data_IF_806764968322
#
_entry.id   IF_806764968322
#
_cell.length_a   1.000
_cell.length_b   1.000
_cell.length_c   1.000
_cell.angle_alpha   90.00
_cell.angle_beta   90.00
_cell.angle_gamma   90.00
#
_symmetry.space_group_name_H-M   'P 1'
#
loop_
_entity.id
_entity.type
_entity.pdbx_description
1 polymer ?
#
# COMPACT_ATOMS: atom_id res chain seq x y z
N UNK A 1 10.90 6.81 -4.30
CA UNK A 1 9.61 7.66 -4.73
C UNK A 1 8.28 6.90 -5.70
N UNK A 2 7.46 6.36 -5.02
CA UNK A 2 6.29 5.68 -5.53
C UNK A 2 5.78 6.04 -7.19
N UNK A 3 5.95 5.56 -7.87
CA UNK A 3 5.07 6.18 -9.17
C UNK A 3 4.50 5.08 -10.26
N UNK A 4 3.48 5.31 -10.46
CA UNK A 4 2.18 4.64 -11.07
C UNK A 4 2.97 3.43 -12.10
N UNK A 5 4.09 3.42 -12.84
CA UNK A 5 4.58 2.57 -13.24
C UNK A 5 4.54 1.40 -12.32
N UNK A 6 5.20 1.59 -11.31
CA UNK A 6 6.16 1.10 -10.19
C UNK A 6 4.58 0.56 -9.49
N UNK A 7 3.88 0.65 -9.16
CA UNK A 7 2.50 0.62 -8.84
C UNK A 7 1.90 -0.48 -9.68
N UNK A 8 1.84 -0.27 -10.86
CA UNK A 8 0.90 -1.17 -11.54
C UNK A 8 2.18 -2.23 -11.86
N UNK A 9 3.25 -2.34 -12.30
CA UNK A 9 4.29 -3.58 -11.98
C UNK A 9 3.92 -4.70 -10.63
N UNK A 10 3.73 -3.95 -9.65
CA UNK A 10 3.60 -4.68 -8.37
C UNK A 10 2.47 -5.68 -8.21
N UNK A 11 1.13 -5.16 -8.83
CA UNK A 11 -0.07 -5.47 -9.00
C UNK A 11 -0.60 -6.17 -10.07
N UNK A 12 0.38 -6.33 -10.74
CA UNK A 12 0.03 -7.26 -11.93
C UNK A 12 -0.67 -6.52 -13.54
N UNK A 13 -0.93 -5.74 -13.18
CA UNK A 13 -1.53 -4.90 -13.99
C UNK A 13 -0.77 -3.56 -14.70
N UNK A 14 -1.27 -3.22 -15.94
CA UNK A 14 -0.46 -1.81 -16.71
C UNK A 14 -0.94 -0.65 -16.15
N UNK A 15 0.23 0.34 -16.52
CA UNK A 15 -0.47 1.83 -16.27
C UNK A 15 -0.99 2.05 -16.80
N UNK A 16 -1.03 1.64 -18.30
CA UNK A 16 -2.72 2.15 -19.03
C UNK A 16 -4.10 1.76 -18.85
N UNK A 17 -3.80 0.21 -18.28
CA UNK A 17 -5.25 -0.59 -17.89
C UNK A 17 -5.85 0.25 -16.24
N UNK A 18 -4.64 0.72 -15.70
CA UNK A 18 -4.91 1.19 -14.10
C UNK A 18 -5.96 2.72 -14.65
N UNK A 19 -5.04 3.10 -15.13
CA UNK A 19 -5.62 4.36 -15.50
C UNK A 19 -7.15 4.46 -16.42
N UNK A 20 -7.02 3.61 -17.02
CA UNK A 20 -8.70 3.65 -17.73
C UNK A 20 -10.00 2.85 -16.47
N UNK A 21 -9.44 2.14 -15.86
CA UNK A 21 -10.44 1.93 -14.78
C UNK A 21 -10.51 2.98 -13.87
N UNK A 22 -9.47 3.60 -13.54
CA UNK A 22 -9.92 4.74 -12.32
C UNK A 22 -10.38 5.98 -13.68
N UNK A 23 -10.32 6.38 -14.97
CA UNK A 23 -10.99 6.97 -15.55
C UNK A 23 -13.22 6.17 -15.55
N UNK A 24 -13.38 5.44 -15.64
CA UNK A 24 -14.35 4.68 -15.30
C UNK A 24 -15.10 4.47 -14.49
N UNK A 25 -14.40 3.73 -13.47
CA UNK A 25 -15.15 3.95 -11.72
C UNK A 25 -15.38 4.61 -10.64
N UNK A 26 -13.81 5.76 -11.01
CA UNK A 26 -13.98 6.20 -9.62
C UNK A 26 -14.79 7.32 -9.54
N UNK A 27 -14.90 7.63 -7.80
CA UNK A 27 -15.65 8.45 -7.38
C UNK A 27 -15.26 9.61 -7.02
N UNK A 28 -14.49 10.44 -7.93
CA UNK A 28 -13.51 12.08 -7.49
C UNK A 28 -12.13 11.61 -7.22
N UNK A 29 -11.88 10.07 -7.24
CA UNK A 29 -10.49 9.95 -6.32
C UNK A 29 -8.82 10.29 -7.41
N UNK A 30 -8.19 10.78 -7.57
CA UNK A 30 -7.30 10.63 -8.86
C UNK A 30 -6.64 9.22 -8.78
N UNK A 31 -5.95 8.97 -9.83
CA UNK A 31 -5.25 7.56 -10.11
C UNK A 31 -4.12 7.39 -9.00
N UNK A 32 -3.30 8.39 -8.72
CA UNK A 32 -2.37 8.37 -7.58
C UNK A 32 -3.14 7.85 -5.90
N UNK A 33 -4.50 8.33 -5.44
CA UNK A 33 -5.09 7.81 -4.45
C UNK A 33 -5.86 6.80 -4.57
N UNK A 34 -6.20 6.32 -5.90
CA UNK A 34 -6.46 4.84 -6.10
C UNK A 34 -5.08 3.81 -5.65
N UNK A 35 -4.56 4.18 -6.02
CA UNK A 35 -3.14 3.42 -6.30
C UNK A 35 -2.43 3.55 -4.71
N UNK A 36 -2.73 4.18 -3.80
CA UNK A 36 -2.43 4.60 -2.77
C UNK A 36 -3.27 3.26 -1.82
N UNK A 37 -4.35 3.41 -2.23
CA UNK A 37 -5.40 2.75 -1.56
C UNK A 37 -5.12 1.51 -1.44
N UNK A 38 -5.18 1.03 -3.02
CA UNK A 38 -4.72 -0.32 -3.09
C UNK A 38 -3.23 -0.57 -2.42
N UNK A 39 -2.63 -0.45 -2.45
CA UNK A 39 -1.07 -0.45 -2.19
C UNK A 39 -1.28 -0.67 -0.55
N UNK A 40 -2.02 0.03 -0.11
CA UNK A 40 -2.43 -0.15 1.79
C UNK A 40 -3.27 -0.83 2.34
N UNK A 41 -3.54 -1.43 0.68
CA UNK A 41 -4.25 -2.95 1.52
C UNK A 41 -3.82 -3.96 1.08
N UNK A 42 -2.73 -3.85 -0.02
CA UNK A 42 -1.66 -5.07 0.10
C UNK A 42 -0.85 -4.95 1.52
N UNK A 43 -0.25 -3.94 1.45
CA UNK A 43 0.93 -3.87 2.77
C UNK A 43 -0.39 -4.72 4.25
N UNK A 44 -1.81 -4.25 4.12
CA UNK A 44 -2.63 -4.81 5.58
C UNK A 44 -2.16 -6.08 5.29
N UNK A 45 -2.60 -6.52 4.16
CA UNK A 45 -2.55 -8.14 3.81
C UNK A 45 -1.14 -8.90 4.56
N UNK A 46 -0.16 -8.29 4.42
CA UNK A 46 1.28 -8.57 4.82
C UNK A 46 1.26 -8.40 6.03
N UNK A 47 0.89 -7.54 6.71
CA UNK A 47 0.90 -7.08 8.22
C UNK A 47 0.34 -8.24 8.69
N UNK A 48 -0.90 -8.82 8.56
CA UNK A 48 -1.45 -9.96 8.81
C UNK A 48 -0.97 -11.57 9.03
N UNK A 49 0.36 -11.47 8.56
CA UNK A 49 1.51 -12.72 8.25
C UNK A 49 1.88 -12.39 9.69
N UNK A 50 2.01 -12.70 10.98
CA UNK A 50 3.27 -12.64 12.27
C UNK A 50 4.46 -12.88 11.50
N UNK A 51 4.99 -13.76 10.59
CA UNK A 51 5.82 -14.17 10.16
C UNK A 51 7.07 -13.05 9.63
N UNK A 52 6.34 -11.97 9.11
CA UNK A 52 6.76 -10.98 8.21
C UNK A 52 7.15 -9.66 8.97
N UNK A 53 8.43 -9.39 9.19
CA UNK A 53 8.74 -7.96 10.04
C UNK A 53 8.26 -6.64 9.10
N UNK A 54 7.70 -5.88 9.86
CA UNK A 54 7.39 -4.55 9.03
C UNK A 54 8.73 -3.79 8.14
N UNK A 55 9.93 -4.43 8.74
CA UNK A 55 11.21 -4.14 7.90
C UNK A 55 11.40 -4.99 6.40
N UNK A 56 10.73 -6.32 6.40
CA UNK A 56 10.67 -7.22 5.35
C UNK A 56 9.45 -6.61 4.78
N UNK A 57 8.65 -6.38 5.42
CA UNK A 57 7.38 -5.98 4.47
C UNK A 57 7.59 -4.63 3.34
N UNK A 58 8.30 -3.85 4.36
CA UNK A 58 8.99 -2.70 3.30
C UNK A 58 9.73 -2.79 2.43
N UNK A 59 10.52 -3.70 2.33
CA UNK A 59 11.16 -3.94 0.91
C UNK A 59 10.75 -4.96 0.46
N UNK A 60 10.10 -5.58 0.79
CA UNK A 60 8.98 -6.19 -0.55
C UNK A 60 8.35 -5.65 -1.74
N UNK A 61 7.78 -4.19 -0.67
CA UNK A 61 7.17 -3.09 -2.30
C UNK A 61 8.11 -2.05 -1.97
N UNK A 62 9.28 -2.58 -2.20
CA UNK A 62 10.85 -1.43 -2.74
C UNK A 62 10.39 -0.49 -1.84
N UNK A 63 9.88 0.02 -0.73
CA UNK A 63 10.09 1.03 0.39
C UNK A 63 11.71 1.59 0.55
N UNK A 64 12.18 2.37 0.63
CA UNK A 64 13.76 2.87 0.98
C UNK A 64 14.00 2.37 1.98
N UNK A 65 13.43 2.29 3.08
CA UNK A 65 13.30 2.17 4.78
C UNK A 65 11.92 1.91 5.03
N UNK A 66 12.14 1.18 6.19
CA UNK A 66 10.89 0.84 7.07
C UNK A 66 9.99 2.52 7.16
N UNK A 67 11.34 2.92 7.48
CA UNK A 67 9.94 4.81 8.32
C UNK A 67 9.62 5.08 7.06
N UNK A 68 9.92 4.67 5.75
CA UNK A 68 8.79 5.20 4.69
C UNK A 68 7.82 5.06 4.40
N UNK A 69 7.77 3.53 4.39
CA UNK A 69 6.30 3.09 4.14
C UNK A 69 5.10 3.05 5.74
N UNK A 70 6.02 3.11 6.36
CA UNK A 70 5.10 3.64 8.19
C UNK A 70 4.63 4.94 7.55
N UNK A 71 5.52 5.97 7.46
CA UNK A 71 4.83 7.28 7.31
C UNK A 71 3.73 6.96 5.79
N UNK A 72 3.63 6.40 4.98
CA UNK A 72 2.96 5.91 4.05
C UNK A 72 1.59 5.17 4.73
N UNK A 73 1.81 4.44 5.11
CA UNK A 73 0.82 3.88 5.71
C UNK A 73 -0.14 4.95 6.73
N UNK A 74 0.76 5.51 7.66
CA UNK A 74 0.18 6.19 8.56
C UNK A 74 -0.96 6.71 8.01
N UNK A 75 -0.12 7.41 6.85
CA UNK A 75 -1.15 8.99 6.28
C UNK A 75 -2.54 8.14 5.88
N UNK A 76 -2.42 7.04 5.02
CA UNK A 76 -3.42 6.44 4.64
C UNK A 76 -4.43 5.86 5.21
N UNK A 77 -4.19 5.53 7.06
CA UNK A 77 -4.89 4.41 7.39
C UNK A 77 -5.07 5.21 9.01
N UNK A 78 -4.19 6.33 9.21
CA UNK A 78 -4.33 7.02 10.59
C UNK A 78 -3.42 6.18 11.90
N UNK A 79 -3.07 5.15 11.79
CA UNK A 79 -2.25 4.30 12.21
C UNK A 79 -0.96 3.60 11.73
N UNK A 80 0.40 3.38 12.56
CA UNK A 80 1.22 2.84 11.62
C UNK A 80 1.25 1.36 12.05
N UNK A 81 2.24 0.95 10.86
CA UNK A 81 1.99 -0.82 10.92
C UNK A 81 2.36 -1.42 11.71
N UNK A 82 2.96 -0.65 12.95
CA UNK A 82 3.09 -1.69 14.20
C UNK A 82 1.77 -1.38 15.22
N UNK A 83 1.33 -0.57 15.01
CA UNK A 83 -0.28 -0.27 15.31
C UNK A 83 -1.55 -0.89 15.29
N UNK A 84 -1.20 -1.18 13.52
CA UNK A 84 -2.27 -1.76 13.05
C UNK A 84 -1.84 -3.31 13.83
N UNK A 85 -0.93 -3.41 13.54
CA UNK A 85 -0.56 -5.13 13.71
C UNK A 85 -1.87 -5.43 15.36
N UNK A 86 -0.69 -4.47 16.16
CA UNK A 86 -1.05 -5.06 17.35
C UNK A 86 -2.85 -4.60 17.44
N UNK A 87 -3.28 -3.97 17.01
CA UNK A 87 -4.56 -4.21 17.09
C UNK A 87 -5.58 -5.54 16.54
N UNK A 88 -4.56 -5.27 15.17
CA UNK A 88 -5.12 -6.92 14.71
C UNK A 88 -5.14 -8.06 15.98
N UNK A 89 -4.37 -7.97 16.92
CA UNK A 89 -3.75 -9.32 17.70
C UNK A 89 -4.94 -9.32 18.40
N UNK A 90 -5.21 -7.93 18.85
CA UNK A 90 -6.37 -7.83 20.20
C UNK A 90 -8.00 -8.20 19.82
N UNK A 91 -7.74 -8.66 18.21
CA UNK A 91 -9.15 -8.73 17.89
C UNK A 91 -10.02 -10.28 17.89
#
# INVERSE_FOLDING_TARGET
>A
EHMLPFYAGKLGISPRYLNGIVAENFDGKTPKQLIDAQLTAEIKVQLDNPMLTVSEIAEYFNFPEHTSMSRFFKRNTGMSPKEYRLKRELQ
#
